data_IF_165745263055
#
_entry.id   IF_165745263055
#
_cell.length_a   1.000
_cell.length_b   1.000
_cell.length_c   1.000
_cell.angle_alpha   90.00
_cell.angle_beta   90.00
_cell.angle_gamma   90.00
#
_symmetry.space_group_name_H-M   'P 1'
#
loop_
_entity.id
_entity.type
_entity.pdbx_description
1 polymer ?
#
# COMPACT_ATOMS: atom_id res chain seq x y z
N UNK A 1 -13.04 0.13 -23.79
CA UNK A 1 -12.70 0.72 -22.59
C UNK A 1 -12.48 -0.15 -21.48
N UNK A 2 -11.33 -0.27 -20.89
CA UNK A 2 -10.81 -0.87 -19.57
C UNK A 2 -11.56 -0.02 -18.43
N UNK A 3 -12.31 -1.22 -17.60
CA UNK A 3 -13.26 -0.28 -16.44
C UNK A 3 -12.12 0.12 -15.76
N UNK A 4 -12.08 1.44 -15.05
CA UNK A 4 -11.14 1.76 -14.14
C UNK A 4 -11.50 0.64 -12.32
N UNK A 5 -10.58 0.62 -12.22
CA UNK A 5 -10.33 -0.40 -11.19
C UNK A 5 -10.60 0.73 -10.07
N UNK A 6 -10.99 0.29 -9.13
CA UNK A 6 -11.69 1.32 -7.68
C UNK A 6 -11.74 -0.48 -6.53
N UNK A 7 -10.90 0.29 -5.56
CA UNK A 7 -10.95 -0.90 -4.51
C UNK A 7 -10.67 -0.01 -3.46
N UNK A 8 -11.37 -0.07 -2.49
CA UNK A 8 -10.96 0.27 -1.08
C UNK A 8 -11.21 -0.87 0.00
N UNK A 9 -9.74 -0.96 0.69
CA UNK A 9 -9.71 -1.86 1.87
C UNK A 9 -9.14 -1.29 3.17
N UNK A 10 -10.21 -0.93 4.12
CA UNK A 10 -10.18 -0.88 5.65
C UNK A 10 -9.72 -1.72 6.22
N UNK A 11 -8.19 -1.35 6.89
CA UNK A 11 -7.55 -1.84 7.41
C UNK A 11 -8.08 -1.96 9.02
N UNK A 12 -8.11 -0.91 9.47
CA UNK A 12 -8.84 -0.35 10.55
C UNK A 12 -9.35 0.54 10.80
N UNK A 13 -9.70 0.96 11.96
CA UNK A 13 -10.36 2.52 12.12
C UNK A 13 -9.69 4.19 11.08
N UNK A 14 -8.40 3.78 11.39
CA UNK A 14 -7.50 4.82 11.17
C UNK A 14 -6.89 4.58 9.08
N UNK A 15 -6.87 3.93 9.00
CA UNK A 15 -6.21 3.10 8.06
C UNK A 15 -6.51 2.22 6.72
N UNK A 16 -6.85 3.24 5.59
CA UNK A 16 -7.48 2.92 4.42
C UNK A 16 -6.04 2.79 3.21
N UNK A 17 -6.73 1.90 2.75
CA UNK A 17 -6.02 1.17 1.54
C UNK A 17 -7.22 1.37 -0.15
N UNK A 18 -6.16 2.50 -0.53
CA UNK A 18 -7.79 2.53 -1.91
C UNK A 18 -6.34 1.99 -3.08
N UNK A 19 -7.03 1.77 -3.95
CA UNK A 19 -6.40 1.31 -5.18
C UNK A 19 -7.72 2.36 -6.52
N UNK A 20 -6.97 3.28 -6.92
CA UNK A 20 -7.87 4.02 -8.39
C UNK A 20 -6.95 3.65 -9.70
N UNK A 21 -7.75 2.95 -10.20
CA UNK A 21 -6.76 2.69 -11.32
C UNK A 21 -5.20 2.05 -11.37
N UNK A 22 -4.50 2.87 -11.41
CA UNK A 22 -2.89 3.15 -11.53
C UNK A 22 -2.63 3.38 -10.16
N UNK A 23 -3.09 3.96 -8.92
CA UNK A 23 -2.63 4.48 -7.93
C UNK A 23 -3.11 3.74 -6.73
N UNK A 24 -1.95 3.93 -6.05
CA UNK A 24 -2.17 2.90 -4.74
C UNK A 24 -1.99 4.97 -3.25
N UNK A 25 -3.04 4.41 -2.74
CA UNK A 25 -2.97 5.79 -1.88
C UNK A 25 -3.38 4.92 -0.23
N UNK A 26 -2.37 5.65 0.14
CA UNK A 26 -2.71 4.88 2.00
C UNK A 26 -3.19 6.16 2.78
N UNK A 27 -3.88 6.22 3.41
CA UNK A 27 -5.01 7.20 4.47
C UNK A 27 -4.45 6.82 6.00
N UNK A 28 -3.43 6.80 6.70
CA UNK A 28 -3.99 6.60 8.19
C UNK A 28 -3.73 7.85 9.26
N UNK A 29 -4.78 8.05 9.49
CA UNK A 29 -5.16 9.06 10.22
C UNK A 29 -4.78 9.15 11.58
N UNK A 30 -3.84 8.07 12.08
CA UNK A 30 -2.87 8.10 13.18
C UNK A 30 -1.47 8.97 13.39
N UNK A 31 -0.88 8.99 12.00
CA UNK A 31 -0.02 9.70 11.53
C UNK A 31 0.19 11.40 12.10
N UNK A 32 0.91 11.73 12.93
CA UNK A 32 0.67 13.12 13.56
C UNK A 32 1.12 14.49 12.57
N UNK A 33 2.34 13.80 11.66
CA UNK A 33 2.87 14.65 10.52
C UNK A 33 2.25 14.32 8.67
N UNK A 34 1.53 15.58 8.39
CA UNK A 34 0.68 15.83 7.26
C UNK A 34 1.64 15.93 6.21
N UNK A 35 2.64 14.94 5.64
CA UNK A 35 3.71 15.50 5.12
C UNK A 35 2.91 14.92 3.51
N UNK A 36 1.97 15.16 3.07
CA UNK A 36 0.86 14.44 1.96
C UNK A 36 0.70 12.88 2.28
N UNK A 37 -0.43 12.85 1.56
CA UNK A 37 -0.58 11.44 2.14
C UNK A 37 -0.01 10.41 0.79
N UNK A 38 0.93 9.79 1.23
CA UNK A 38 1.97 9.00 -0.11
C UNK A 38 0.92 8.33 -1.25
N UNK A 39 1.13 8.89 -2.39
CA UNK A 39 0.52 7.99 -3.61
C UNK A 39 1.53 7.91 -4.43
N UNK A 40 1.71 6.32 -4.70
CA UNK A 40 2.31 5.52 -5.71
C UNK A 40 1.58 5.01 -7.16
N UNK A 41 2.37 5.43 -8.57
CA UNK A 41 1.57 4.51 -9.55
C UNK A 41 1.64 2.89 -9.58
N UNK A 42 1.64 2.27 -9.95
CA UNK A 42 1.43 0.87 -9.46
C UNK A 42 2.90 0.36 -10.12
N UNK A 43 2.89 1.18 -10.80
CA UNK A 43 4.72 0.57 -11.68
C UNK A 43 5.49 0.91 -10.47
N UNK A 44 5.67 2.00 -10.09
CA UNK A 44 6.39 2.09 -9.02
C UNK A 44 6.92 2.39 -7.81
N UNK A 45 5.38 1.57 -7.33
CA UNK A 45 5.42 1.31 -6.04
C UNK A 45 6.04 -0.15 -5.43
N UNK A 46 6.78 -0.27 -4.27
CA UNK A 46 7.52 -1.27 -3.37
C UNK A 46 6.75 -1.15 -2.60
N UNK A 47 6.60 -2.79 -2.09
CA UNK A 47 6.12 -3.18 -0.65
C UNK A 47 6.98 -3.87 -0.47
N UNK A 48 7.68 -4.01 1.02
CA UNK A 48 8.48 -4.61 1.67
C UNK A 48 7.54 -5.07 3.10
N UNK A 49 7.16 -6.69 3.02
CA UNK A 49 6.22 -6.73 4.38
C UNK A 49 7.36 -8.05 5.05
N UNK A 50 7.14 -8.17 6.38
CA UNK A 50 7.95 -8.95 7.36
C UNK A 50 6.91 -9.90 8.19
N UNK A 51 7.02 -10.95 8.81
CA UNK A 51 6.50 -11.25 9.58
C UNK A 51 6.48 -10.30 11.47
N UNK A 52 5.46 -10.16 12.27
CA UNK A 52 5.24 -8.95 12.99
C UNK A 52 3.85 -9.84 13.82
N UNK A 53 4.85 -10.40 15.34
CA UNK A 53 3.72 -10.83 16.29
C UNK A 53 2.46 -11.50 15.98
N UNK A 54 2.64 -12.84 15.17
CA UNK A 54 1.01 -13.41 14.28
C UNK A 54 0.84 -12.40 12.70
N UNK A 55 0.86 -11.39 12.86
CA UNK A 55 0.69 -10.47 11.15
C UNK A 55 1.79 -10.10 10.64
N UNK A 56 1.95 -8.95 9.91
CA UNK A 56 2.72 -8.21 8.96
C UNK A 56 3.29 -7.28 9.55
N UNK A 57 4.56 -6.76 9.34
CA UNK A 57 4.61 -5.22 9.08
C UNK A 57 5.09 -4.67 8.04
N UNK A 58 4.43 -4.14 7.34
CA UNK A 58 4.15 -3.75 6.23
C UNK A 58 4.91 -2.40 5.96
N UNK A 59 5.46 -2.26 4.69
CA UNK A 59 6.57 -0.50 3.91
C UNK A 59 6.26 -0.84 3.13
N UNK A 60 5.95 0.49 2.70
CA UNK A 60 5.21 1.01 1.23
C UNK A 60 6.68 2.18 0.89
N UNK A 61 7.18 2.29 -0.22
CA UNK A 61 8.15 3.14 -0.96
C UNK A 61 7.76 2.87 -2.19
N UNK A 62 8.76 4.27 -3.14
CA UNK A 62 8.99 4.39 -4.22
C UNK A 62 9.73 2.81 -4.57
N UNK A 63 9.59 1.91 -5.49
CA UNK A 63 10.48 1.08 -6.26
C UNK A 63 11.82 1.86 -7.85
N UNK A 64 12.37 1.46 -7.28
CA UNK A 64 13.46 2.11 -8.26
C UNK A 64 14.11 0.83 -9.54
N UNK A 65 14.68 1.68 -10.31
CA UNK A 65 14.50 0.90 -11.55
C UNK A 65 15.82 -0.70 -11.37
N UNK A 66 16.75 -0.34 -10.10
CA UNK A 66 17.26 -1.38 -9.67
C UNK A 66 16.52 -2.67 -8.80
N UNK A 67 15.48 -2.39 -8.50
CA UNK A 67 14.72 -3.26 -7.91
C UNK A 67 14.58 -2.70 -6.31
N UNK A 68 16.02 -1.89 -6.05
CA UNK A 68 15.56 -1.68 -4.19
C UNK A 68 14.76 -0.07 -4.08
N UNK A 69 14.21 0.12 -3.24
CA UNK A 69 13.11 0.82 -2.49
C UNK A 69 13.57 2.11 -1.49
N UNK A 70 13.66 3.07 -2.34
CA UNK A 70 13.37 4.38 -1.72
C UNK A 70 11.99 4.71 -0.94
N UNK A 71 12.62 5.17 0.56
CA UNK A 71 11.90 6.38 1.31
C UNK A 71 11.52 7.39 1.57
N UNK A 72 12.76 8.36 0.63
CA UNK A 72 12.45 9.94 0.25
C UNK A 72 11.54 10.21 -0.53
N UNK A 73 10.78 10.94 -0.07
CA UNK A 73 9.62 11.93 -0.62
C UNK A 73 8.14 11.10 -0.48
N UNK A 74 8.24 9.85 0.35
CA UNK A 74 6.83 8.73 0.59
C UNK A 74 7.40 8.04 1.26
N UNK A 75 6.45 7.42 2.24
CA UNK A 75 6.56 5.93 3.11
C UNK A 75 5.12 6.25 3.69
N UNK A 76 5.35 4.86 3.73
CA UNK A 76 3.87 4.20 4.11
C UNK A 76 4.43 3.19 5.14
N UNK A 77 3.90 3.24 6.59
CA UNK A 77 3.95 1.59 7.13
C UNK A 77 3.03 1.26 8.32
N UNK A 78 2.56 0.21 8.61
CA UNK A 78 1.45 -0.33 8.96
C UNK A 78 1.25 -1.60 9.07
N UNK A 79 0.72 -1.86 10.95
CA UNK A 79 1.15 -3.20 11.00
C UNK A 79 -0.62 -4.52 10.74
N UNK A 80 -0.52 -4.86 10.16
CA UNK A 80 -0.78 -5.97 9.48
C UNK A 80 -1.45 -7.48 10.48
N UNK A 81 -2.84 -6.97 11.13
CA UNK A 81 -3.09 -7.91 11.68
C UNK A 81 -3.45 -9.87 11.06
N UNK A 82 -3.37 -10.80 11.61
CA UNK A 82 -3.17 -11.66 10.95
C UNK A 82 -4.46 -12.41 10.39
N UNK A 83 -5.52 -12.08 10.99
CA UNK A 83 -6.94 -12.26 10.49
C UNK A 83 -6.98 -11.46 9.19
N UNK A 84 -6.56 -10.28 8.90
CA UNK A 84 -6.45 -9.22 7.83
C UNK A 84 -4.92 -9.46 6.84
N UNK A 85 -4.13 -10.47 7.30
CA UNK A 85 -3.00 -10.27 6.04
C UNK A 85 -3.69 -10.93 4.46
N UNK A 86 -4.78 -12.03 4.50
CA UNK A 86 -5.39 -12.31 3.48
C UNK A 86 -5.71 -11.24 2.37
N UNK A 87 -6.40 -10.02 2.64
CA UNK A 87 -7.11 -9.06 2.29
C UNK A 87 -6.34 -8.27 1.69
N UNK A 88 -5.11 -7.73 2.83
CA UNK A 88 -4.03 -7.03 2.16
C UNK A 88 -3.48 -7.90 0.81
N UNK A 89 -3.21 -8.72 0.77
CA UNK A 89 -2.31 -9.94 -0.03
C UNK A 89 -3.90 -9.58 -1.59
N UNK A 90 -4.28 -9.68 -1.01
CA UNK A 90 -5.26 -9.51 -2.21
C UNK A 90 -5.43 -8.05 -2.67
N UNK A 91 -5.66 -7.44 -1.92
CA UNK A 91 -5.14 -5.94 -2.54
C UNK A 91 -4.23 -5.51 -3.24
N UNK A 92 -2.83 -5.62 -2.90
CA UNK A 92 -1.71 -5.42 -3.80
C UNK A 92 -1.53 -6.76 -4.68
N UNK A 93 -2.34 -8.15 -4.86
CA UNK A 93 -1.84 -8.76 -6.26
C UNK A 93 -3.28 -8.23 -6.95
N UNK A 94 -4.65 -7.33 -6.56
CA UNK A 94 -5.08 -6.18 -7.62
C UNK A 94 -3.99 -5.09 -8.01
N UNK A 95 -3.43 -4.29 -7.08
CA UNK A 95 -2.65 -3.43 -8.09
C UNK A 95 -1.35 -4.07 -8.51
N UNK A 96 -1.24 -5.32 -8.82
CA UNK A 96 -0.16 -6.06 -9.61
C UNK A 96 -0.74 -5.99 -10.89
N UNK A 97 -2.13 -6.17 -10.97
CA UNK A 97 -2.97 -6.92 -12.15
C UNK A 97 -3.28 -5.42 -13.06
N UNK A 98 -3.56 -4.10 -12.22
CA UNK A 98 -3.32 -3.11 -13.05
C UNK A 98 -2.48 -2.70 -13.40
N UNK A 99 -1.51 -3.19 -13.35
CA UNK A 99 -0.01 -2.73 -13.86
C UNK A 99 0.10 -2.88 -15.34
N UNK A 100 -1.03 -4.18 -15.55
CA UNK A 100 -0.86 -4.33 -17.20
C UNK A 100 -0.01 -5.67 -17.26
#
# INVERSE_FOLDING_TARGET
>A
MREREYVEYWLDENVVLVLDNRVVEIFDASQKTVSGRPRWHVAHIGVDAKPRGGGLRVKIGARLPDDSMSYLGGQAVFDVPEDKVPHVLAFFDRAKHARG
#
